data_IF_523197210548
#
_entry.id   IF_523197210548
#
_cell.length_a   1.000
_cell.length_b   1.000
_cell.length_c   1.000
_cell.angle_alpha   90.00
_cell.angle_beta   90.00
_cell.angle_gamma   90.00
#
_symmetry.space_group_name_H-M   'P 1'
#
loop_
_entity.id
_entity.type
_entity.pdbx_description
1 polymer ?
#
# COMPACT_ATOMS: atom_id res chain seq x y z
N UNK A 1 13.00 3.22 34.28
CA UNK A 1 13.95 2.58 33.33
C UNK A 1 15.12 3.37 32.89
N UNK A 2 16.07 2.30 33.17
CA UNK A 2 17.45 2.41 33.08
C UNK A 2 17.27 3.08 31.79
N UNK A 3 18.56 3.84 31.49
CA UNK A 3 18.93 4.24 30.22
C UNK A 3 18.68 3.32 29.16
N UNK A 4 19.73 1.80 29.23
CA UNK A 4 19.67 0.71 28.51
C UNK A 4 18.26 0.80 28.14
N UNK A 5 17.36 0.12 28.66
CA UNK A 5 15.45 0.13 28.51
C UNK A 5 15.55 0.88 27.38
N UNK A 6 15.38 2.28 27.64
CA UNK A 6 15.27 3.41 26.57
C UNK A 6 15.48 3.47 25.44
N UNK A 7 16.66 2.74 25.20
CA UNK A 7 17.72 2.82 23.89
C UNK A 7 16.77 1.67 23.26
N UNK A 8 16.66 0.76 23.59
CA UNK A 8 15.89 -0.34 23.10
C UNK A 8 14.70 0.02 22.31
N UNK A 9 13.61 0.33 23.27
CA UNK A 9 12.23 0.78 23.46
C UNK A 9 12.34 1.84 22.14
N UNK A 10 13.27 2.40 21.64
CA UNK A 10 13.40 3.71 20.36
C UNK A 10 14.23 3.05 19.42
N UNK A 11 15.03 2.06 19.49
CA UNK A 11 15.85 1.78 18.51
C UNK A 11 15.94 0.69 17.73
N UNK A 12 15.08 0.07 18.38
CA UNK A 12 14.41 -1.59 18.07
C UNK A 12 13.15 -1.53 16.95
N UNK A 13 12.29 -0.54 17.19
CA UNK A 13 11.15 0.02 16.43
C UNK A 13 12.46 0.38 14.83
N UNK A 14 12.96 1.56 15.26
CA UNK A 14 13.31 2.42 14.13
C UNK A 14 14.28 1.03 13.41
N UNK A 15 14.84 -0.13 13.83
CA UNK A 15 15.47 -0.79 12.98
C UNK A 15 14.55 -2.22 12.12
N UNK A 16 13.57 -2.55 12.92
CA UNK A 16 12.52 -2.78 12.06
C UNK A 16 12.09 -1.99 11.21
N UNK A 17 11.67 -0.70 10.90
CA UNK A 17 11.19 0.23 10.15
C UNK A 17 12.20 0.08 9.38
N UNK A 18 13.23 0.44 9.25
CA UNK A 18 14.75 0.57 8.63
C UNK A 18 14.66 -1.00 7.61
N UNK A 19 14.62 -1.89 7.92
CA UNK A 19 14.84 -3.24 7.06
C UNK A 19 13.74 -3.69 6.07
N UNK A 20 11.90 -3.20 7.18
CA UNK A 20 11.27 -2.96 5.93
C UNK A 20 11.25 -2.28 4.77
N UNK A 21 11.42 -1.00 4.97
CA UNK A 21 11.92 -0.24 4.36
C UNK A 21 12.95 -0.71 2.87
N UNK A 22 14.15 -0.82 3.82
CA UNK A 22 15.03 -1.62 2.77
C UNK A 22 14.07 -2.75 2.23
N UNK A 23 14.01 -3.52 2.49
CA UNK A 23 13.12 -4.99 1.85
C UNK A 23 12.18 -4.47 0.62
N UNK A 24 11.36 -3.59 1.31
CA UNK A 24 9.84 -2.96 0.14
C UNK A 24 10.88 -2.32 -0.76
N UNK A 25 12.02 -1.68 -0.81
CA UNK A 25 13.15 -0.53 -1.79
C UNK A 25 13.78 -1.87 -2.55
N UNK A 26 14.20 -2.79 -2.06
CA UNK A 26 14.61 -3.91 -3.04
C UNK A 26 14.04 -4.85 -3.59
N UNK A 27 12.88 -5.22 -3.28
CA UNK A 27 12.24 -6.64 -3.64
C UNK A 27 10.96 -5.84 -4.47
N UNK A 28 10.47 -4.27 -3.94
CA UNK A 28 9.16 -4.02 -4.93
C UNK A 28 8.03 -4.49 -3.76
N UNK A 29 8.35 -4.96 -2.73
CA UNK A 29 7.02 -5.96 -1.91
C UNK A 29 5.74 -5.08 -2.26
N UNK A 30 5.16 -3.57 -2.24
CA UNK A 30 4.67 -2.96 -2.32
C UNK A 30 3.77 -3.22 -4.13
N UNK A 31 4.57 -3.20 -5.27
CA UNK A 31 4.27 -3.26 -6.48
C UNK A 31 3.86 -4.54 -6.35
N UNK A 32 4.36 -6.24 -6.18
CA UNK A 32 3.94 -7.60 -6.21
C UNK A 32 2.86 -7.40 -5.60
N UNK A 33 2.19 -7.16 -4.20
CA UNK A 33 1.08 -7.09 -3.74
C UNK A 33 0.27 -6.17 -4.75
N UNK A 34 0.41 -5.25 -5.33
CA UNK A 34 -0.79 -4.33 -6.13
C UNK A 34 -0.51 -5.35 -7.02
N UNK A 35 0.09 -6.13 -8.12
CA UNK A 35 0.15 -7.21 -9.34
C UNK A 35 -0.96 -7.91 -8.60
N UNK A 36 -0.85 -8.73 -7.60
CA UNK A 36 -1.15 -9.67 -6.89
C UNK A 36 -2.81 -9.52 -6.67
N UNK A 37 -2.92 -8.13 -6.43
CA UNK A 37 -4.28 -7.93 -6.34
C UNK A 37 -5.37 -7.55 -7.50
N UNK A 38 -4.35 -7.56 -8.55
CA UNK A 38 -5.30 -7.77 -9.95
C UNK A 38 -5.07 -8.67 -10.29
N UNK A 39 -4.29 -9.57 -10.20
CA UNK A 39 -3.95 -10.87 -10.39
C UNK A 39 -5.04 -11.80 -9.91
N UNK A 40 -5.70 -11.58 -8.60
CA UNK A 40 -6.61 -12.24 -7.30
C UNK A 40 -8.13 -11.99 -8.24
N UNK A 41 -8.23 -10.86 -8.70
CA UNK A 41 -9.33 -10.22 -8.65
C UNK A 41 -9.47 -10.43 -10.49
N UNK A 42 -8.97 -10.95 -10.87
CA UNK A 42 -9.09 -11.17 -12.51
C UNK A 42 -9.46 -12.22 -12.50
N UNK A 43 -8.65 -13.72 -11.44
CA UNK A 43 -9.16 -15.13 -11.15
C UNK A 43 -10.96 -15.14 -10.82
N UNK A 44 -10.79 -14.48 -9.81
CA UNK A 44 -12.21 -14.30 -9.04
C UNK A 44 -13.13 -14.03 -9.79
N UNK A 45 -12.92 -13.30 -10.92
CA UNK A 45 -14.10 -12.33 -12.00
C UNK A 45 -14.49 -13.55 -13.12
N UNK A 46 -13.44 -14.82 -13.33
CA UNK A 46 -13.79 -15.57 -14.33
C UNK A 46 -12.81 -15.36 -15.40
N UNK A 47 -11.84 -13.95 -15.29
CA UNK A 47 -10.90 -13.86 -16.70
C UNK A 47 -9.87 -14.92 -16.48
N UNK A 48 -8.97 -14.54 -17.70
CA UNK A 48 -7.76 -15.62 -17.78
C UNK A 48 -6.18 -14.38 -18.14
N UNK A 49 -5.74 -14.67 -16.96
CA UNK A 49 -4.06 -13.99 -17.01
C UNK A 49 -3.75 -14.23 -18.00
N UNK A 50 -3.08 -12.91 -19.47
CA UNK A 50 -2.07 -13.56 -20.05
C UNK A 50 -0.59 -13.26 -19.95
N UNK A 51 -0.44 -12.66 -19.28
CA UNK A 51 1.00 -11.92 -18.78
C UNK A 51 0.95 -10.96 -17.05
N UNK A 52 1.78 -11.51 -16.71
CA UNK A 52 2.04 -11.18 -15.06
C UNK A 52 3.69 -10.41 -14.88
N UNK A 53 3.87 -9.41 -14.83
CA UNK A 53 5.13 -8.67 -14.81
C UNK A 53 4.87 -7.82 -13.47
N UNK A 54 5.93 -8.38 -12.81
CA UNK A 54 6.14 -7.44 -11.30
C UNK A 54 7.71 -7.36 -10.83
N UNK A 55 7.93 -6.44 -11.35
CA UNK A 55 9.11 -5.65 -10.91
C UNK A 55 8.92 -4.39 -10.16
N UNK A 56 10.65 -4.52 -9.44
CA UNK A 56 10.82 -3.16 -8.84
C UNK A 56 10.13 -1.86 -9.04
N UNK A 57 10.50 -1.31 -10.04
CA UNK A 57 9.48 -0.18 -10.39
C UNK A 57 8.45 0.29 -11.19
N UNK A 58 7.43 -0.97 -11.46
CA UNK A 58 6.26 -1.28 -11.74
C UNK A 58 5.75 -2.26 -12.31
N UNK A 59 4.56 -2.94 -12.37
CA UNK A 59 3.96 -4.25 -12.86
C UNK A 59 2.73 -3.95 -13.55
N UNK A 60 3.04 -5.13 -14.34
CA UNK A 60 1.58 -5.08 -15.43
C UNK A 60 0.51 -6.53 -15.37
N UNK A 61 -0.42 -6.38 -15.07
CA UNK A 61 -1.46 -7.88 -15.35
C UNK A 61 -1.90 -7.48 -16.37
N UNK A 62 -2.14 -8.76 -17.45
CA UNK A 62 -2.88 -8.78 -18.57
C UNK A 62 -3.67 -9.38 -18.31
N UNK A 63 -5.04 -9.11 -18.05
CA UNK A 63 -6.32 -10.05 -18.32
C UNK A 63 -7.00 -9.87 -19.58
N UNK A 64 -7.81 -11.24 -19.65
CA UNK A 64 -8.68 -11.41 -20.56
C UNK A 64 -10.28 -12.06 -20.49
N UNK A 65 -10.89 -11.22 -20.40
CA UNK A 65 -12.34 -10.82 -19.65
C UNK A 65 -13.27 -11.58 -21.00
N UNK A 66 -13.03 -12.71 -21.44
CA UNK A 66 -13.82 -12.94 -22.99
C UNK A 66 -14.77 -11.91 -23.72
N UNK A 67 -16.38 -11.99 -23.91
CA UNK A 67 -16.95 -11.23 -24.87
C UNK A 67 -17.52 -10.25 -24.47
N UNK A 68 -18.02 -10.12 -22.83
CA UNK A 68 -18.82 -9.62 -21.92
C UNK A 68 -18.69 -9.60 -20.43
N UNK A 69 -17.73 -8.37 -19.93
CA UNK A 69 -17.87 -8.18 -19.04
C UNK A 69 -18.91 -6.85 -17.83
N UNK A 70 -19.43 -7.49 -16.94
CA UNK A 70 -19.85 -5.89 -16.38
C UNK A 70 -18.96 -4.90 -15.68
N UNK A 71 -19.31 -4.07 -16.08
CA UNK A 71 -18.13 -2.63 -15.73
C UNK A 71 -17.81 -2.58 -14.50
N UNK A 72 -19.00 -2.92 -13.54
CA UNK A 72 -18.56 -2.90 -12.00
C UNK A 72 -17.53 -3.74 -11.86
N UNK A 73 -17.60 -5.23 -12.57
CA UNK A 73 -16.18 -6.15 -12.66
C UNK A 73 -14.89 -5.47 -12.56
N UNK A 74 -14.99 -4.69 -13.82
CA UNK A 74 -14.25 -3.85 -14.20
C UNK A 74 -13.63 -3.13 -13.14
N UNK A 75 -14.56 -1.71 -12.76
CA UNK A 75 -14.18 -1.36 -11.72
C UNK A 75 -13.56 -2.05 -10.38
N UNK A 76 -13.73 -3.03 -9.84
CA UNK A 76 -13.32 -3.77 -9.20
C UNK A 76 -11.95 -4.49 -9.31
N UNK A 77 -11.34 -4.69 -10.71
CA UNK A 77 -10.33 -5.42 -11.25
C UNK A 77 -9.35 -3.72 -11.03
N UNK A 78 -9.53 -2.77 -11.46
CA UNK A 78 -8.70 -1.79 -11.66
C UNK A 78 -8.21 -1.38 -10.54
N UNK A 79 -9.19 -1.58 -9.10
CA UNK A 79 -9.10 -1.19 -7.72
C UNK A 79 -8.30 -2.00 -6.83
N UNK A 80 -8.22 -2.65 -8.22
CA UNK A 80 -8.04 -4.31 -6.65
C UNK A 80 -6.55 -4.07 -6.14
N UNK A 81 -5.48 -3.69 -7.11
CA UNK A 81 -4.12 -3.35 -6.38
C UNK A 81 -4.27 -1.95 -5.53
N UNK A 82 -4.53 -0.89 -5.75
CA UNK A 82 -4.55 -0.47 -4.52
C UNK A 82 -5.18 -0.87 -3.48
N UNK A 83 -6.30 -1.66 -3.02
CA UNK A 83 -7.06 -2.22 -2.27
C UNK A 83 -6.22 -3.46 -1.61
N UNK A 84 -5.55 -4.00 -2.53
CA UNK A 84 -4.04 -4.87 -1.68
C UNK A 84 -3.32 -4.70 -0.99
N UNK A 85 -2.64 -3.23 -1.73
CA UNK A 85 -1.91 -2.00 -1.05
C UNK A 85 -2.15 -1.80 0.14
N UNK A 86 -3.65 -1.07 0.19
CA UNK A 86 -4.32 -0.58 1.31
C UNK A 86 -4.79 -1.34 2.49
N UNK A 87 -5.18 -2.70 2.02
CA UNK A 87 -4.98 -3.91 2.93
C UNK A 87 -3.92 -4.23 3.97
N UNK A 88 -2.79 -4.40 2.82
CA UNK A 88 -1.36 -4.74 3.66
C UNK A 88 -1.19 -3.55 4.49
N UNK A 89 -1.14 -2.72 4.61
CA UNK A 89 -1.02 -1.19 5.29
C UNK A 89 -1.72 -1.50 6.34
N UNK A 90 -3.14 -1.64 6.42
CA UNK A 90 -4.55 -1.72 7.69
C UNK A 90 -3.59 -2.54 8.53
N UNK A 91 -3.22 -4.32 7.71
CA UNK A 91 -2.77 -4.81 8.41
C UNK A 91 -1.67 -4.46 9.79
N UNK A 92 -0.75 -3.43 8.70
CA UNK A 92 0.05 -3.37 9.53
C UNK A 92 -0.26 -2.05 10.73
N UNK A 93 -0.65 -1.17 10.34
CA UNK A 93 -1.63 0.07 11.62
C UNK A 93 -2.24 -0.76 12.28
N UNK A 94 -2.92 -1.66 11.91
CA UNK A 94 -3.80 -2.55 13.33
C UNK A 94 -2.91 -2.97 14.40
N UNK A 95 -1.93 -3.15 14.11
CA UNK A 95 -0.98 -4.05 15.37
C UNK A 95 -0.24 -2.83 16.29
N UNK A 96 -0.07 -1.89 17.27
CA UNK A 96 0.35 -0.92 17.41
C UNK A 96 2.07 -1.26 17.48
N UNK A 97 2.96 -2.05 17.58
CA UNK A 97 4.32 -2.04 17.60
C UNK A 97 4.96 -2.01 16.06
N UNK A 98 3.80 -2.67 14.83
CA UNK A 98 4.42 -2.13 13.59
C UNK A 98 3.41 -1.24 12.95
N UNK A 99 2.70 -0.34 13.86
CA UNK A 99 2.22 0.83 12.65
C UNK A 99 2.42 1.19 12.21
N UNK A 100 4.07 2.12 12.26
CA UNK A 100 4.78 2.86 11.77
C UNK A 100 4.97 2.58 10.66
N UNK A 101 4.70 0.58 10.15
CA UNK A 101 5.15 0.63 8.75
C UNK A 101 3.87 0.68 7.92
N UNK A 102 2.96 0.34 8.57
CA UNK A 102 1.40 0.78 8.02
C UNK A 102 1.30 1.76 7.58
N UNK A 103 1.81 3.23 8.79
CA UNK A 103 1.90 4.30 8.31
C UNK A 103 2.60 4.90 6.77
N UNK A 104 3.84 3.84 7.02
CA UNK A 104 4.83 4.71 5.83
C UNK A 104 4.44 3.77 4.79
N UNK A 105 3.71 2.82 4.42
CA UNK A 105 2.89 2.36 2.96
C UNK A 105 1.60 3.07 2.83
N UNK A 106 0.54 3.80 3.91
CA UNK A 106 -0.30 4.29 3.60
C UNK A 106 0.32 5.71 2.92
N UNK A 107 1.24 6.13 3.07
CA UNK A 107 1.96 7.41 2.69
C UNK A 107 2.81 6.80 1.69
N UNK A 108 3.04 6.23 1.34
CA UNK A 108 3.27 5.33 -0.09
C UNK A 108 1.91 5.78 -0.78
N UNK A 109 1.32 4.76 -0.48
CA UNK A 109 -0.06 4.98 -1.08
C UNK A 109 -0.66 6.36 -1.74
N UNK A 110 -0.41 7.55 -0.85
CA UNK A 110 -0.81 8.94 -1.02
C UNK A 110 0.18 9.90 -1.66
N UNK A 111 1.18 9.27 -1.92
CA UNK A 111 2.30 10.02 -2.39
C UNK A 111 2.50 9.39 -4.10
N UNK A 112 2.24 7.84 -4.05
CA UNK A 112 2.21 7.44 -5.63
C UNK A 112 0.69 7.75 -6.29
N UNK A 113 -0.09 7.75 -5.28
CA UNK A 113 -1.68 8.34 -5.93
C UNK A 113 -1.37 10.24 -6.13
N UNK A 114 -0.86 11.43 -5.41
CA UNK A 114 -0.33 12.17 -5.78
C UNK A 114 0.60 12.73 -7.02
N UNK A 115 1.43 11.69 -7.04
CA UNK A 115 2.13 11.68 -8.41
C UNK A 115 1.69 11.13 -9.96
N UNK A 116 0.62 10.39 -9.37
CA UNK A 116 -0.02 9.78 -10.74
C UNK A 116 0.33 8.49 -11.06
N UNK A 117 1.48 7.61 -10.31
CA UNK A 117 1.73 6.07 -10.38
C UNK A 117 0.01 5.08 -10.70
N UNK A 118 -0.38 5.65 -10.10
CA UNK A 118 -1.85 4.77 -10.40
C UNK A 118 -2.87 5.26 -11.78
N UNK A 119 -2.38 6.27 -12.30
CA UNK A 119 -2.97 6.81 -13.52
C UNK A 119 -3.92 5.73 -14.47
N UNK A 120 -3.38 4.31 -14.47
CA UNK A 120 -4.00 3.15 -15.44
C UNK A 120 -4.97 2.59 -14.80
N UNK A 121 -4.70 2.73 -13.09
CA UNK A 121 -5.63 2.14 -11.98
C UNK A 121 -7.08 3.32 -12.03
N UNK A 122 -6.38 4.19 -12.15
CA UNK A 122 -7.92 5.36 -12.75
C UNK A 122 -8.77 5.61 -14.00
N UNK A 123 -8.25 5.04 -14.68
CA UNK A 123 -8.61 4.92 -16.11
C UNK A 123 -9.96 4.73 -16.26
N UNK A 124 -10.97 4.26 -15.43
CA UNK A 124 -12.13 4.31 -15.75
C UNK A 124 -13.10 5.00 -14.34
N UNK A 125 -12.52 5.82 -13.34
CA UNK A 125 -12.77 6.68 -12.58
C UNK A 125 -12.09 7.78 -12.68
N UNK A 126 -11.92 8.53 -13.32
CA UNK A 126 -11.19 9.96 -13.41
C UNK A 126 -10.98 10.95 -12.62
N UNK A 127 -12.42 10.77 -12.01
CA UNK A 127 -12.49 11.41 -11.26
C UNK A 127 -11.91 11.73 -9.60
N UNK A 128 -11.13 10.48 -9.62
CA UNK A 128 -10.08 10.13 -8.67
C UNK A 128 -8.42 10.84 -9.03
N UNK A 129 -8.58 11.24 -10.27
CA UNK A 129 -7.24 12.04 -10.25
C UNK A 129 -7.41 13.29 -10.44
N UNK A 130 -8.17 13.89 -10.29
CA UNK A 130 -8.68 15.49 -10.13
C UNK A 130 -7.67 16.06 -8.82
N UNK A 131 -6.75 16.94 -8.88
CA UNK A 131 -5.74 17.02 -8.36
C UNK A 131 -6.71 17.73 -6.65
N UNK A 132 -7.44 18.01 -6.36
CA UNK A 132 -7.91 18.32 -5.05
C UNK A 132 -8.17 17.15 -4.21
N UNK A 133 -8.62 15.58 -4.65
CA UNK A 133 -8.79 14.60 -4.39
C UNK A 133 -7.64 14.31 -4.25
N UNK A 134 -6.75 14.00 -5.07
CA UNK A 134 -5.34 13.61 -4.84
C UNK A 134 -4.53 14.03 -3.65
N UNK A 135 -4.17 15.50 -3.49
CA UNK A 135 -4.12 16.79 -2.50
C UNK A 135 -4.73 16.13 -0.92
N UNK A 136 -5.74 15.73 -1.13
CA UNK A 136 -6.50 15.25 0.38
C UNK A 136 -6.04 14.04 0.87
N UNK A 137 -5.66 13.10 0.00
CA UNK A 137 -5.94 11.80 0.38
C UNK A 137 -4.00 11.65 0.83
N UNK A 138 -2.91 12.66 -0.25
CA UNK A 138 -1.77 12.82 0.26
C UNK A 138 -1.84 13.25 1.93
N UNK A 139 -2.75 14.55 1.83
CA UNK A 139 -2.61 15.14 3.33
C UNK A 139 -3.31 13.94 4.48
N UNK A 140 -4.30 12.95 3.97
CA UNK A 140 -4.68 12.53 5.07
C UNK A 140 -3.62 11.25 4.98
N UNK A 141 -2.71 10.74 4.45
CA UNK A 141 -1.87 9.84 4.52
C UNK A 141 -0.77 9.73 5.43
N UNK A 142 -0.58 11.86 5.00
CA UNK A 142 0.85 12.53 6.17
C UNK A 142 0.23 12.06 7.10
N UNK A 143 -1.08 12.79 7.62
CA UNK A 143 -1.25 12.24 9.20
C UNK A 143 -1.34 10.56 9.65
N UNK A 144 -1.98 9.73 8.64
CA UNK A 144 -1.85 8.77 9.44
C UNK A 144 -0.53 8.29 9.46
N UNK A 145 0.39 8.75 8.72
CA UNK A 145 1.88 8.30 9.25
C UNK A 145 2.56 8.76 10.03
N UNK A 146 2.06 10.33 10.67
CA UNK A 146 2.39 10.85 11.90
C UNK A 146 1.99 10.14 13.28
N UNK A 147 0.87 10.11 13.37
CA UNK A 147 0.02 9.26 14.46
C UNK A 147 0.39 8.05 14.70
N UNK A 148 0.58 7.24 13.54
CA UNK A 148 1.20 5.75 13.47
C UNK A 148 2.99 5.67 14.36
N UNK A 149 3.30 6.32 13.77
CA UNK A 149 4.90 6.60 14.86
C UNK A 149 4.24 7.17 16.12
N UNK A 150 3.57 7.73 16.35
CA UNK A 150 3.20 7.86 18.26
C UNK A 150 2.51 6.61 18.85
N UNK A 151 1.93 6.54 18.12
CA UNK A 151 1.39 4.53 18.31
C UNK A 151 1.94 4.17 19.10
N UNK A 152 3.25 3.65 17.72
CA UNK A 152 4.48 2.93 17.91
C UNK A 152 5.19 3.01 19.18
N UNK A 153 5.94 4.06 19.27
CA UNK A 153 6.04 4.58 20.35
C UNK A 153 6.01 4.79 21.61
N UNK A 154 4.67 5.14 21.94
CA UNK A 154 3.91 4.93 22.84
C UNK A 154 3.45 3.03 23.51
N UNK A 155 3.34 2.40 22.64
CA UNK A 155 3.28 0.74 22.99
C UNK A 155 5.09 0.61 23.07
N UNK A 156 6.02 0.79 22.72
CA UNK A 156 7.15 0.10 23.12
C UNK A 156 7.42 0.25 24.06
N UNK A 157 6.90 1.81 24.42
CA UNK A 157 7.75 2.23 26.01
C UNK A 157 6.68 1.35 27.24
N UNK A 158 6.38 0.65 26.49
CA UNK A 158 5.19 -0.31 28.01
C UNK A 158 6.02 -1.64 27.67
N UNK A 159 7.03 -1.94 27.18
CA UNK A 159 7.34 -3.37 26.98
C UNK A 159 8.57 -2.91 28.43
#
# INVERSE_FOLDING_TARGET
>A
MDYGEKIKVILLPAIIFVVFVLLDYLIGLTVIVHEFGHAFTCNLIGGKILNLEAERTGGKVECYFGREIESYKLVIFYLAGILAELTLALIFLAIPYTSHIGGYLTFMIGWSWFFGSYAKDFEIIPFLLIFPVRFLVLVLSVVVYIISWIITFRYWEKL
#
